data_IF_134779010859
#
_entry.id   IF_134779010859
#
_cell.length_a   1.000
_cell.length_b   1.000
_cell.length_c   1.000
_cell.angle_alpha   90.00
_cell.angle_beta   90.00
_cell.angle_gamma   90.00
#
_symmetry.space_group_name_H-M   'P 1'
#
loop_
_entity.id
_entity.type
_entity.pdbx_description
1 polymer ?
#
# COMPACT_ATOMS: atom_id res chain seq x y z
N UNK A 1 -33.66 -0.74 -12.37
CA UNK A 1 -33.15 -1.70 -13.02
C UNK A 1 -32.94 -3.08 -12.01
N UNK A 2 -33.41 -4.69 -12.70
CA UNK A 2 -33.68 -5.70 -11.98
C UNK A 2 -32.08 -5.75 -11.06
N UNK A 3 -32.16 -5.48 -9.44
CA UNK A 3 -30.83 -5.57 -8.89
C UNK A 3 -30.18 -7.17 -8.90
N UNK A 4 -29.08 -6.60 -9.20
CA UNK A 4 -27.91 -8.07 -9.60
C UNK A 4 -27.92 -8.81 -8.11
N UNK A 5 -28.42 -10.05 -7.65
CA UNK A 5 -28.24 -10.35 -7.03
C UNK A 5 -26.69 -10.27 -6.10
N UNK A 6 -26.23 -9.77 -5.15
CA UNK A 6 -24.63 -9.75 -4.20
C UNK A 6 -24.57 -10.79 -4.28
N UNK A 7 -23.12 -11.24 -4.36
CA UNK A 7 -22.87 -12.02 -3.53
C UNK A 7 -22.75 -12.27 -2.48
N UNK A 8 -22.15 -13.73 -1.67
CA UNK A 8 -22.30 -13.42 0.31
C UNK A 8 -21.30 -12.59 0.46
N UNK A 9 -20.66 -12.15 0.21
CA UNK A 9 -19.44 -11.54 0.74
C UNK A 9 -19.63 -10.07 0.39
N UNK A 10 -20.49 -9.55 -0.26
CA UNK A 10 -21.14 -8.37 -0.48
C UNK A 10 -22.79 -7.63 0.28
N UNK A 11 -23.09 -9.29 1.27
CA UNK A 11 -24.31 -8.94 2.24
C UNK A 11 -23.92 -8.86 3.34
N UNK A 12 -24.65 -7.71 4.41
CA UNK A 12 -24.51 -7.69 5.43
C UNK A 12 -25.07 -8.48 6.49
N UNK A 13 -24.73 -8.68 7.41
CA UNK A 13 -25.01 -9.49 8.33
C UNK A 13 -25.22 -9.02 9.83
N UNK A 14 -26.34 -9.36 10.79
CA UNK A 14 -26.66 -9.11 11.96
C UNK A 14 -25.80 -9.99 13.26
N UNK A 15 -24.74 -11.25 12.09
CA UNK A 15 -24.46 -11.95 13.03
C UNK A 15 -22.67 -11.72 12.87
N UNK A 16 -22.11 -11.91 14.28
CA UNK A 16 -20.43 -11.95 14.52
C UNK A 16 -19.88 -13.00 14.38
N UNK A 17 -20.21 -13.90 13.72
CA UNK A 17 -19.78 -15.38 13.26
C UNK A 17 -18.84 -15.07 11.93
N UNK A 18 -17.77 -15.08 12.15
CA UNK A 18 -16.61 -14.63 10.81
C UNK A 18 -17.20 -15.48 9.53
N UNK A 19 -17.16 -15.39 8.57
CA UNK A 19 -17.79 -16.60 7.73
C UNK A 19 -16.48 -16.02 6.47
N UNK A 20 -15.70 -15.30 6.68
CA UNK A 20 -14.45 -15.55 6.02
C UNK A 20 -13.36 -15.27 6.97
N UNK A 21 -12.66 -16.45 7.91
CA UNK A 21 -11.69 -15.93 8.98
C UNK A 21 -10.46 -15.53 8.48
N UNK A 22 -9.95 -15.45 7.28
CA UNK A 22 -8.90 -15.06 6.55
C UNK A 22 -8.93 -13.23 6.80
N UNK A 23 -9.99 -12.87 6.64
CA UNK A 23 -10.19 -11.46 7.13
C UNK A 23 -9.56 -11.05 8.52
N UNK A 24 -10.05 -11.96 10.00
CA UNK A 24 -9.92 -11.64 10.91
C UNK A 24 -8.25 -11.98 11.07
N UNK A 25 -7.78 -12.65 10.29
CA UNK A 25 -6.76 -13.22 10.90
C UNK A 25 -5.56 -12.09 9.79
N UNK A 26 -5.93 -11.81 9.17
CA UNK A 26 -5.25 -10.34 8.13
C UNK A 26 -5.24 -9.14 8.85
N UNK A 27 -6.31 -8.94 9.87
CA UNK A 27 -6.74 -8.07 10.80
C UNK A 27 -5.84 -8.01 11.83
N UNK A 28 -5.20 -8.94 12.79
CA UNK A 28 -4.71 -9.42 13.47
C UNK A 28 -3.59 -9.40 13.15
N UNK A 29 -2.69 -10.11 11.75
CA UNK A 29 -1.74 -9.69 11.34
C UNK A 29 -1.07 -8.06 10.71
N UNK A 30 -2.00 -7.19 10.68
CA UNK A 30 -2.12 -6.24 10.26
C UNK A 30 -1.55 -5.19 11.33
N UNK A 31 -2.20 -5.84 12.66
CA UNK A 31 -2.43 -4.76 13.93
C UNK A 31 -1.01 -5.28 14.92
N UNK A 32 -0.45 -6.43 14.68
CA UNK A 32 0.95 -7.30 15.00
C UNK A 32 1.95 -6.30 14.33
N UNK A 33 2.00 -5.69 13.53
CA UNK A 33 3.05 -5.14 12.33
C UNK A 33 3.03 -3.42 12.59
N UNK A 34 2.11 -2.96 13.42
CA UNK A 34 1.92 -1.78 13.60
C UNK A 34 2.90 -0.85 14.27
N UNK A 35 3.46 0.23 13.11
CA UNK A 35 4.49 0.66 13.84
C UNK A 35 4.27 2.61 13.86
N UNK A 36 4.41 3.27 15.08
CA UNK A 36 4.62 4.61 15.04
C UNK A 36 5.41 5.19 14.09
N UNK A 37 5.06 6.50 13.13
CA UNK A 37 6.03 6.99 12.79
C UNK A 37 6.49 8.01 13.36
N UNK A 38 6.36 8.36 14.49
CA UNK A 38 7.19 9.32 15.28
C UNK A 38 8.54 8.51 15.84
N UNK A 39 8.15 6.57 16.30
CA UNK A 39 9.67 6.11 16.71
C UNK A 39 10.73 5.73 15.91
N UNK A 40 10.45 6.34 14.49
CA UNK A 40 11.32 5.73 13.08
C UNK A 40 12.80 6.61 13.22
N UNK A 41 12.80 8.17 14.11
CA UNK A 41 14.00 9.02 14.03
C UNK A 41 14.53 9.73 12.62
N UNK A 42 13.31 10.06 11.81
CA UNK A 42 13.41 10.57 10.89
C UNK A 42 14.19 11.96 10.59
N UNK A 43 14.10 12.66 11.81
CA UNK A 43 14.77 13.91 11.59
C UNK A 43 16.65 13.87 12.04
N UNK A 44 17.28 12.43 12.50
CA UNK A 44 18.11 11.95 12.49
C UNK A 44 19.21 12.20 10.80
N UNK A 45 17.82 11.95 9.68
CA UNK A 45 18.41 11.99 8.32
C UNK A 45 18.27 13.52 8.28
N UNK A 46 18.74 14.52 8.68
CA UNK A 46 18.63 15.54 8.65
C UNK A 46 19.91 15.93 7.76
N UNK A 47 21.06 15.83 8.05
CA UNK A 47 22.23 16.31 7.79
C UNK A 47 22.58 15.48 6.34
N UNK A 48 21.54 14.15 6.01
CA UNK A 48 21.86 13.73 4.68
C UNK A 48 20.88 14.40 3.93
N UNK A 49 19.85 15.17 3.98
CA UNK A 49 18.81 15.95 3.27
C UNK A 49 19.55 17.56 2.73
N UNK A 50 20.46 17.84 3.64
CA UNK A 50 20.97 19.14 3.75
C UNK A 50 22.20 18.98 2.50
N UNK A 51 22.93 18.44 3.04
CA UNK A 51 24.52 18.05 2.29
C UNK A 51 24.70 16.98 1.62
N UNK A 52 24.26 15.63 2.32
CA UNK A 52 25.38 14.62 1.77
C UNK A 52 24.52 13.99 0.43
N UNK A 53 22.87 14.34 0.00
CA UNK A 53 22.54 13.70 -0.63
C UNK A 53 22.81 14.76 -2.08
N UNK A 54 23.04 14.80 -3.59
CA UNK A 54 23.61 15.58 -4.72
C UNK A 54 21.80 16.31 -5.30
N UNK A 55 22.06 17.27 -5.84
CA UNK A 55 21.11 18.16 -6.06
C UNK A 55 19.95 17.16 -7.12
N UNK A 56 20.04 16.27 -7.66
CA UNK A 56 19.51 15.23 -8.87
C UNK A 56 18.72 14.05 -7.59
N UNK A 57 19.39 13.39 -6.34
CA UNK A 57 18.58 12.54 -5.62
C UNK A 57 17.71 13.55 -4.67
N UNK A 58 17.97 14.56 -4.22
CA UNK A 58 17.16 15.45 -3.20
C UNK A 58 16.09 16.16 -4.49
N UNK A 59 16.33 16.26 -5.52
CA UNK A 59 14.96 16.82 -6.76
C UNK A 59 13.61 15.59 -6.77
N UNK A 60 14.77 14.21 -6.92
CA UNK A 60 13.90 12.78 -6.90
C UNK A 60 13.23 12.49 -5.77
N UNK A 61 13.66 12.81 -4.23
CA UNK A 61 13.25 12.33 -3.04
C UNK A 61 12.05 13.87 -3.07
N UNK A 62 12.05 14.94 -3.12
CA UNK A 62 11.28 16.28 -2.95
C UNK A 62 9.80 15.75 -4.28
N UNK A 63 10.25 15.33 -5.49
CA UNK A 63 9.21 14.87 -6.46
C UNK A 63 8.17 14.04 -6.13
N UNK A 64 8.94 12.74 -5.60
CA UNK A 64 7.93 11.34 -4.93
C UNK A 64 7.14 11.92 -3.53
N UNK A 65 7.83 12.53 -2.73
CA UNK A 65 7.14 13.17 -2.01
C UNK A 65 6.30 13.91 -1.80
N UNK A 66 5.89 14.56 -2.92
CA UNK A 66 4.67 15.69 -3.30
C UNK A 66 3.88 15.16 -3.41
N UNK A 67 3.52 13.54 -3.90
CA UNK A 67 2.18 12.89 -3.97
C UNK A 67 2.23 11.72 -2.94
N UNK A 68 3.20 11.12 -2.28
CA UNK A 68 3.25 10.11 -1.66
C UNK A 68 2.05 10.67 -0.34
N UNK A 69 1.91 11.68 0.45
CA UNK A 69 1.14 11.62 1.71
C UNK A 69 -0.36 11.87 0.97
N UNK A 70 -0.45 12.53 -0.16
CA UNK A 70 -1.99 12.47 -1.02
C UNK A 70 -2.22 10.84 -1.34
N UNK A 71 -1.77 10.05 -1.75
CA UNK A 71 -1.64 8.58 -1.97
C UNK A 71 -2.56 8.28 -0.60
N UNK A 72 -1.49 8.01 0.48
CA UNK A 72 -1.86 7.49 1.63
C UNK A 72 -3.31 8.08 2.35
N UNK A 73 -3.92 9.51 2.60
CA UNK A 73 -4.72 10.16 2.53
C UNK A 73 -5.99 9.53 1.68
N UNK A 74 -6.23 9.31 0.74
CA UNK A 74 -6.73 8.72 -0.10
C UNK A 74 -7.39 7.10 0.26
N UNK A 75 -5.86 6.20 0.30
CA UNK A 75 -6.23 4.98 0.48
C UNK A 75 -6.86 4.54 1.54
N UNK A 76 -6.28 5.19 2.51
CA UNK A 76 -7.01 4.86 4.31
C UNK A 76 -8.17 5.70 4.20
N UNK A 77 -8.44 7.31 3.80
CA UNK A 77 -9.54 7.40 3.82
C UNK A 77 -11.00 6.87 3.32
N UNK A 78 -11.94 7.93 3.09
CA UNK A 78 -13.23 7.36 2.46
C UNK A 78 -13.17 7.17 1.41
N UNK A 79 -12.42 7.30 0.06
CA UNK A 79 -12.31 6.55 -0.88
C UNK A 79 -11.88 5.07 -1.19
N UNK A 80 -10.92 4.71 -0.17
CA UNK A 80 -11.05 3.51 -0.47
C UNK A 80 -11.03 2.60 0.81
N UNK A 81 -10.09 2.07 2.05
CA UNK A 81 -10.20 1.73 2.99
C UNK A 81 -11.14 2.01 4.47
N UNK A 82 -11.17 3.40 4.51
CA UNK A 82 -12.18 3.68 5.49
C UNK A 82 -13.71 4.17 5.30
N UNK A 83 -13.74 3.84 3.57
CA UNK A 83 -15.09 4.07 3.09
C UNK A 83 -15.91 2.83 2.19
N UNK A 84 -15.22 3.45 1.29
CA UNK A 84 -15.90 2.60 -0.35
C UNK A 84 -15.67 1.31 0.13
N UNK A 85 -14.34 0.52 0.05
CA UNK A 85 -14.39 -0.91 0.84
C UNK A 85 -14.95 -1.46 1.34
N UNK A 86 -15.07 -0.80 2.76
CA UNK A 86 -16.07 -1.02 4.16
C UNK A 86 -17.68 -1.10 3.61
N UNK A 87 -17.90 -0.39 2.72
CA UNK A 87 -19.16 0.14 2.10
C UNK A 87 -19.65 -1.38 1.00
N UNK A 88 -19.02 -1.64 0.19
CA UNK A 88 -18.99 -2.76 -1.03
C UNK A 88 -19.32 -4.25 0.09
N UNK A 89 -18.26 -4.13 0.95
CA UNK A 89 -18.29 -5.14 1.71
C UNK A 89 -18.19 -5.26 2.79
N UNK A 90 -20.00 -4.99 3.49
CA UNK A 90 -20.31 -4.82 4.65
C UNK A 90 -20.62 -5.66 5.92
N UNK A 91 -19.50 -7.06 5.80
CA UNK A 91 -19.65 -7.97 6.74
C UNK A 91 -18.37 -7.24 7.89
N UNK A 92 -19.03 -7.64 9.11
CA UNK A 92 -17.74 -7.25 10.89
C UNK A 92 -16.95 -8.10 10.43
N UNK A 93 -15.94 -8.93 9.94
CA UNK A 93 -15.00 -9.29 9.73
C UNK A 93 -14.31 -8.36 8.65
N UNK A 94 -15.15 -8.12 7.65
CA UNK A 94 -14.14 -7.10 6.34
C UNK A 94 -14.39 -6.00 7.17
N UNK A 95 -15.35 -5.18 7.83
CA UNK A 95 -15.01 -4.14 8.23
C UNK A 95 -14.23 -3.77 9.23
N UNK A 96 -13.78 -5.17 10.29
CA UNK A 96 -12.74 -4.78 10.69
C UNK A 96 -11.20 -4.94 10.53
N UNK A 97 -10.79 -5.69 9.43
CA UNK A 97 -10.11 -5.35 8.28
C UNK A 97 -9.65 -4.33 7.60
N UNK A 98 -10.72 -3.25 7.13
CA UNK A 98 -10.59 -2.43 6.26
C UNK A 98 -10.20 -0.83 7.50
N UNK A 99 -11.22 -1.16 8.78
CA UNK A 99 -10.31 -0.38 9.96
C UNK A 99 -9.20 -0.32 10.25
N UNK A 100 -8.83 -1.51 10.41
CA UNK A 100 -6.93 -1.70 10.74
C UNK A 100 -5.99 -1.14 9.94
N UNK A 101 -6.51 -1.34 8.48
CA UNK A 101 -6.11 -0.72 7.14
C UNK A 101 -5.65 0.25 7.13
N UNK A 102 -7.27 1.56 7.42
CA UNK A 102 -7.49 2.59 6.96
C UNK A 102 -7.06 2.84 8.00
N UNK A 103 -6.27 2.28 9.78
CA UNK A 103 -5.67 2.84 11.07
C UNK A 103 -4.28 2.98 10.31
N UNK A 104 -3.41 2.46 9.65
CA UNK A 104 -2.38 2.23 8.89
C UNK A 104 -1.73 3.22 8.14
N UNK A 105 -2.82 3.81 7.59
CA UNK A 105 -2.44 4.43 6.40
C UNK A 105 -2.34 5.93 6.95
N UNK A 106 -3.48 6.08 7.97
CA UNK A 106 -3.82 7.88 8.30
C UNK A 106 -2.83 7.73 9.86
N UNK A 107 -2.39 6.85 10.35
CA UNK A 107 -1.54 7.10 11.65
C UNK A 107 0.03 6.69 11.97
N UNK A 108 0.28 5.89 10.32
CA UNK A 108 1.74 5.27 10.20
C UNK A 108 2.33 6.00 9.14
N UNK A 109 1.49 5.84 8.08
CA UNK A 109 2.19 5.97 6.30
C UNK A 109 2.08 7.59 5.78
N UNK A 110 0.95 8.32 6.32
CA UNK A 110 1.04 9.46 5.86
C UNK A 110 1.33 10.52 7.08
N UNK A 111 1.28 10.60 8.61
CA UNK A 111 2.38 11.08 9.33
C UNK A 111 4.05 11.04 8.85
N UNK A 112 4.46 9.58 8.84
CA UNK A 112 5.50 9.52 8.43
C UNK A 112 6.35 10.20 7.01
N UNK A 113 5.73 10.36 5.86
CA UNK A 113 5.90 11.19 4.84
C UNK A 113 5.71 12.78 5.27
N UNK A 114 4.80 13.14 6.14
CA UNK A 114 4.63 14.39 6.73
C UNK A 114 6.33 14.53 7.53
N UNK A 115 6.56 13.50 8.35
CA UNK A 115 7.67 13.67 8.90
C UNK A 115 9.18 14.55 7.82
N UNK A 116 9.13 13.45 7.08
CA UNK A 116 9.73 13.46 6.25
C UNK A 116 10.32 15.00 5.39
N UNK A 117 8.96 15.53 5.37
CA UNK A 117 8.77 16.61 5.13
C UNK A 117 8.89 17.72 5.78
N UNK A 118 8.63 17.72 6.75
CA UNK A 118 9.55 18.59 8.13
C UNK A 118 10.51 18.49 7.82
N UNK A 119 11.20 17.62 8.10
CA UNK A 119 12.86 17.51 7.94
C UNK A 119 13.47 18.20 6.82
N UNK A 120 12.80 17.89 5.45
CA UNK A 120 13.28 18.42 4.58
C UNK A 120 12.81 20.63 4.35
N UNK A 121 12.08 20.80 5.13
CA UNK A 121 11.25 22.20 5.23
C UNK A 121 10.27 22.14 4.22
N UNK A 122 9.41 21.03 3.94
CA UNK A 122 8.75 21.13 2.44
C UNK A 122 7.25 20.57 2.70
N UNK A 123 6.94 20.79 4.12
CA UNK A 123 5.43 20.67 5.24
C UNK A 123 4.65 21.90 5.05
N UNK A 124 4.80 22.38 4.01
CA UNK A 124 3.30 23.23 3.28
C UNK A 124 2.16 23.78 2.60
N UNK A 125 1.21 24.00 2.77
CA UNK A 125 0.11 23.91 1.86
C UNK A 125 0.24 23.68 0.13
N UNK A 126 1.24 24.88 0.17
CA UNK A 126 1.72 24.81 -1.14
C UNK A 126 2.82 23.50 -1.89
N UNK A 127 3.39 23.12 -0.90
CA UNK A 127 3.88 21.49 -1.24
C UNK A 127 3.27 20.47 -1.50
N UNK A 128 2.02 20.72 -0.72
CA UNK A 128 1.08 19.71 -0.66
C UNK A 128 -0.17 19.66 -1.97
N UNK A 129 -0.41 20.88 -2.34
CA UNK A 129 -0.92 21.34 -3.22
C UNK A 129 -0.58 21.36 -4.99
N UNK A 130 0.98 21.13 -5.26
CA UNK A 130 1.60 21.74 -6.17
C UNK A 130 1.61 20.67 -7.58
N UNK A 131 1.14 19.48 -6.73
CA UNK A 131 0.70 18.59 -8.31
C UNK A 131 -0.34 18.39 -8.59
N UNK A 132 -1.12 19.57 -8.39
CA UNK A 132 -2.15 19.83 -9.32
C UNK A 132 -2.02 20.52 -10.14
N UNK A 133 -0.60 21.65 -10.22
CA UNK A 133 -0.17 21.83 -11.51
C UNK A 133 0.97 21.45 -12.56
N UNK A 134 0.97 20.19 -11.85
CA UNK A 134 2.06 19.49 -12.65
C UNK A 134 0.97 18.19 -13.31
N UNK A 135 1.29 18.87 -15.10
CA UNK A 135 -0.38 17.30 -15.82
C UNK A 135 0.15 16.28 -15.39
N UNK A 136 1.20 15.50 -15.02
CA UNK A 136 1.61 14.03 -14.99
C UNK A 136 0.71 13.61 -13.71
N UNK A 137 0.96 14.27 -12.43
CA UNK A 137 0.81 13.92 -11.53
C UNK A 137 -0.88 14.05 -11.24
N UNK A 138 -1.15 15.17 -11.42
CA UNK A 138 -2.71 15.74 -11.59
C UNK A 138 -3.59 14.63 -12.00
N UNK A 139 -3.23 13.51 -13.41
CA UNK A 139 -3.92 12.63 -14.48
C UNK A 139 -3.95 11.59 -13.58
N UNK A 140 -2.48 10.99 -12.83
CA UNK A 140 -2.86 9.87 -12.15
C UNK A 140 -3.84 9.86 -10.69
N UNK A 141 -3.93 11.24 -10.32
CA UNK A 141 -4.70 11.31 -8.86
C UNK A 141 -6.70 11.78 -9.63
N UNK A 142 -6.41 11.80 -10.73
CA UNK A 142 -7.67 11.95 -11.51
C UNK A 142 -8.33 10.29 -11.86
N UNK A 143 -7.25 9.79 -12.03
CA UNK A 143 -7.79 8.64 -12.53
C UNK A 143 -8.04 7.59 -11.18
N UNK A 144 -7.38 7.48 -10.05
CA UNK A 144 -7.32 7.44 -8.75
C UNK A 144 -8.85 7.53 -8.40
N UNK A 145 -8.87 9.12 -8.77
CA UNK A 145 -10.57 9.49 -8.28
C UNK A 145 -11.69 8.68 -9.17
N UNK A 146 -11.27 8.49 -10.20
CA UNK A 146 -12.53 8.00 -11.20
C UNK A 146 -12.49 6.37 -11.11
N UNK A 147 -11.59 5.80 -10.31
CA UNK A 147 -11.47 4.33 -9.80
C UNK A 147 -12.48 4.38 -8.65
N UNK A 148 -12.04 4.79 -7.97
CA UNK A 148 -13.20 5.04 -6.53
C UNK A 148 -14.48 6.14 -6.70
N UNK A 149 -14.83 6.09 -7.75
CA UNK A 149 -16.32 6.85 -8.02
C UNK A 149 -16.92 5.35 -8.44
N UNK A 150 -16.34 4.36 -9.25
CA UNK A 150 -16.81 3.28 -9.45
C UNK A 150 -17.88 2.21 -8.40
N UNK A 151 -19.09 1.56 -8.71
CA UNK A 151 -20.06 1.04 -8.01
C UNK A 151 -19.48 -0.58 -8.20
N UNK A 152 -18.71 -1.15 -9.05
CA UNK A 152 -18.27 -2.48 -9.19
C UNK A 152 -16.94 -2.44 -7.75
N UNK A 153 -17.22 -3.54 -7.21
CA UNK A 153 -16.85 -4.74 -5.93
C UNK A 153 -15.24 -5.17 -6.59
N UNK A 154 -15.24 -5.61 -7.55
CA UNK A 154 -14.37 -5.91 -8.59
C UNK A 154 -13.73 -5.17 -9.48
N UNK A 155 -13.95 -4.70 -10.16
CA UNK A 155 -13.32 -3.12 -10.51
C UNK A 155 -12.24 -2.04 -9.12
N UNK A 156 -12.97 -1.92 -8.02
CA UNK A 156 -12.96 -1.36 -6.77
C UNK A 156 -11.39 -2.10 -6.15
N UNK A 157 -11.52 -3.45 -6.33
CA UNK A 157 -10.29 -3.90 -5.30
C UNK A 157 -9.43 -4.24 -6.45
N UNK A 158 -9.85 -4.29 -7.43
CA UNK A 158 -8.60 -4.91 -8.72
C UNK A 158 -7.44 -3.62 -8.87
N UNK A 159 -8.11 -2.29 -8.68
CA UNK A 159 -7.28 -1.17 -8.92
C UNK A 159 -6.09 -0.88 -7.50
N UNK A 160 -7.25 -0.81 -6.32
CA UNK A 160 -6.85 -0.81 -4.76
C UNK A 160 -5.42 -2.26 -5.24
N UNK A 161 -5.57 -3.37 -5.24
CA UNK A 161 -4.38 -4.35 -5.25
C UNK A 161 -3.30 -3.83 -6.20
N UNK A 162 -3.60 -2.81 -7.31
CA UNK A 162 -2.65 -2.09 -7.61
C UNK A 162 -2.57 -0.83 -7.41
N UNK A 163 -2.75 -0.28 -6.88
CA UNK A 163 -2.51 1.16 -6.02
C UNK A 163 -1.20 1.05 -5.13
N UNK A 164 -1.55 0.00 -4.19
CA UNK A 164 -0.95 -0.49 -2.94
C UNK A 164 0.20 -1.73 -3.02
N UNK A 165 0.04 -2.02 -4.61
CA UNK A 165 0.87 -3.50 -4.90
C UNK A 165 1.94 -3.25 -5.92
N UNK A 166 1.53 -2.16 -6.49
CA UNK A 166 2.43 -1.73 -7.86
C UNK A 166 2.66 0.12 -7.84
N UNK A 167 1.94 1.17 -7.60
CA UNK A 167 2.09 2.32 -7.53
C UNK A 167 2.73 2.78 -6.71
N UNK A 168 2.73 2.54 -5.56
CA UNK A 168 3.21 2.74 -4.00
C UNK A 168 4.72 2.42 -4.29
N UNK A 169 4.87 0.89 -4.56
CA UNK A 169 5.97 0.29 -4.85
C UNK A 169 6.73 0.88 -5.42
N UNK A 170 6.86 1.75 -7.06
CA UNK A 170 7.71 2.19 -7.49
C UNK A 170 8.57 3.26 -6.79
N UNK A 171 7.45 4.12 -5.99
CA UNK A 171 8.24 4.96 -5.11
C UNK A 171 9.09 4.76 -4.33
N UNK A 172 8.21 3.33 -3.51
CA UNK A 172 9.48 2.38 -2.34
C UNK A 172 10.73 1.75 -3.14
N UNK A 173 11.06 1.45 -4.47
CA UNK A 173 12.09 1.03 -5.02
C UNK A 173 12.88 2.76 -5.43
N UNK A 174 12.30 3.06 -5.51
CA UNK A 174 13.44 4.37 -5.60
C UNK A 174 14.19 4.95 -4.21
N UNK A 175 12.99 4.94 -3.51
CA UNK A 175 13.56 5.36 -1.89
C UNK A 175 14.52 4.28 -1.16
N UNK A 176 14.11 2.96 -1.22
CA UNK A 176 15.46 2.31 -1.11
C UNK A 176 16.31 1.49 -1.49
N UNK A 177 16.52 2.72 -2.72
CA UNK A 177 18.04 2.55 -3.45
C UNK A 177 19.25 3.20 -2.76
N UNK A 178 19.00 4.35 -1.47
CA UNK A 178 19.37 5.09 -1.11
C UNK A 178 20.36 4.29 0.25
N UNK A 179 19.32 3.65 0.18
CA UNK A 179 20.20 2.38 1.73
C UNK A 179 20.48 0.90 1.07
N UNK A 180 21.15 0.86 -0.38
CA UNK A 180 20.86 -0.57 -0.81
C UNK A 180 22.83 -0.51 -1.87
N UNK A 181 23.38 -1.45 -2.11
CA UNK A 181 24.28 -1.49 -2.74
C UNK A 181 25.66 -0.72 -2.55
N UNK A 182 25.78 -0.58 -0.89
CA UNK A 182 26.44 0.36 -0.06
C UNK A 182 26.23 1.38 -0.01
N UNK A 183 25.41 1.95 -0.15
CA UNK A 183 24.86 3.44 -0.08
C UNK A 183 24.42 3.24 1.56
N UNK A 184 24.43 4.48 2.23
CA UNK A 184 23.96 4.73 3.22
C UNK A 184 23.50 5.70 3.45
N UNK A 185 22.33 6.39 2.84
CA UNK A 185 22.03 7.90 2.76
C UNK A 185 20.06 7.47 3.79
N UNK A 186 20.12 8.33 4.18
CA UNK A 186 18.73 8.38 4.93
C UNK A 186 18.26 7.34 5.53
N UNK A 187 19.00 6.31 6.20
CA UNK A 187 18.28 5.15 6.74
C UNK A 187 17.45 5.46 7.78
N UNK A 188 16.98 6.18 8.77
CA UNK A 188 15.72 6.25 8.95
C UNK A 188 14.49 6.51 8.49
N UNK A 189 14.41 7.29 7.19
CA UNK A 189 13.63 7.29 6.16
C UNK A 189 13.49 5.86 5.29
N UNK A 190 14.79 5.37 5.24
CA UNK A 190 14.38 3.88 4.37
C UNK A 190 13.60 2.92 5.35
N UNK A 191 13.94 3.25 6.33
CA UNK A 191 13.48 2.05 7.68
C UNK A 191 11.66 2.24 7.10
N UNK A 192 11.44 3.33 7.63
CA UNK A 192 9.98 3.97 7.08
C UNK A 192 9.41 2.88 6.17
N UNK A 193 10.12 3.09 5.02
CA UNK A 193 9.55 3.26 3.48
C UNK A 193 9.77 1.48 3.65
N UNK A 194 10.80 0.20 4.36
CA UNK A 194 10.30 -0.47 4.33
C UNK A 194 9.30 -0.90 5.45
N UNK A 195 8.80 -0.80 6.53
CA UNK A 195 8.07 -0.78 7.53
C UNK A 195 6.48 -0.56 6.05
N UNK A 196 5.94 0.47 5.39
CA UNK A 196 5.10 0.36 4.45
C UNK A 196 5.15 -0.17 3.58
N UNK A 197 6.32 -1.04 3.06
CA UNK A 197 6.66 -1.86 2.16
C UNK A 197 6.00 -3.23 2.67
N UNK A 198 5.97 -3.27 3.64
CA UNK A 198 5.04 -4.71 4.21
C UNK A 198 4.21 -4.17 4.34
N UNK A 199 3.16 -3.52 4.73
CA UNK A 199 2.06 -3.39 4.47
C UNK A 199 1.02 -2.80 3.80
N UNK A 200 2.29 -2.08 2.52
CA UNK A 200 1.33 -2.56 1.44
C UNK A 200 1.07 -3.51 0.60
N UNK A 201 2.27 -4.21 0.82
CA UNK A 201 2.03 -6.16 0.70
C UNK A 201 1.17 -6.50 0.95
N UNK A 202 0.69 -6.69 1.82
CA UNK A 202 -0.44 -6.89 2.84
C UNK A 202 -1.71 -6.23 2.09
N UNK A 203 -2.08 -5.28 2.43
CA UNK A 203 -2.73 -4.10 1.60
C UNK A 203 -3.19 -4.57 0.35
N UNK A 204 -2.30 -4.86 -0.82
CA UNK A 204 -2.37 -5.09 -2.12
C UNK A 204 -3.36 -6.50 -2.07
N UNK A 205 -2.40 -7.54 -0.90
CA UNK A 205 -2.94 -9.33 -0.73
C UNK A 205 -4.50 -9.12 -0.56
N UNK A 206 -4.44 -8.01 0.44
CA UNK A 206 -6.05 -8.24 0.95
C UNK A 206 -6.90 -8.00 0.26
N UNK A 207 -6.80 -7.17 -0.78
CA UNK A 207 -7.66 -6.43 -1.78
C UNK A 207 -7.78 -7.31 -3.19
N UNK A 208 -6.67 -8.12 -3.65
CA UNK A 208 -7.04 -9.36 -4.09
C UNK A 208 -7.73 -10.44 -3.47
N UNK A 209 -7.72 -10.67 -2.38
CA UNK A 209 -8.59 -12.30 -1.74
C UNK A 209 -9.91 -11.58 -1.79
N UNK A 210 -10.34 -10.09 -1.39
CA UNK A 210 -11.55 -9.58 -1.25
C UNK A 210 -12.35 -10.01 -3.61
N UNK A 211 -11.14 -9.71 -4.07
CA UNK A 211 -11.38 -9.45 -5.60
C UNK A 211 -11.94 -11.11 -6.08
N UNK A 212 -11.08 -12.24 -5.85
CA UNK A 212 -11.23 -13.11 -5.98
C UNK A 212 -12.58 -13.86 -5.14
N UNK A 213 -12.58 -13.47 -4.17
CA UNK A 213 -13.79 -14.40 -3.25
C UNK A 213 -15.45 -13.69 -3.56
N UNK A 214 -15.03 -12.26 -4.06
CA UNK A 214 -15.99 -11.86 -4.68
C UNK A 214 -16.59 -12.27 -6.22
N UNK A 215 -15.46 -12.33 -7.08
CA UNK A 215 -15.64 -13.11 -8.47
C UNK A 215 -16.56 -14.35 -8.22
N UNK A 216 -15.80 -15.66 -7.44
CA UNK A 216 -16.22 -16.67 -7.03
C UNK A 216 -17.30 -16.88 -6.66
N UNK A 217 -17.97 -16.10 -6.01
CA UNK A 217 -19.25 -16.00 -5.56
C UNK A 217 -20.18 -15.99 -6.11
N UNK A 218 -20.20 -14.72 -6.80
CA UNK A 218 -20.73 -13.93 -8.36
C UNK A 218 -21.33 -15.15 -8.95
N UNK A 219 -19.98 -16.06 -9.43
CA UNK A 219 -20.05 -17.26 -10.70
C UNK A 219 -20.95 -18.21 -10.24
N UNK A 220 -20.72 -18.77 -8.97
CA UNK A 220 -21.03 -19.57 -8.18
C UNK A 220 -23.07 -19.40 -7.96
N UNK A 221 -22.97 -18.01 -8.06
CA UNK A 221 -24.30 -17.61 -8.16
C UNK A 221 -24.96 -17.32 -9.46
N UNK A 222 -24.46 -17.78 -10.45
CA UNK A 222 -24.55 -17.28 -11.77
C UNK A 222 -24.49 -16.07 -12.23
N UNK A 223 -24.04 -15.08 -11.49
CA UNK A 223 -23.65 -13.68 -11.75
C UNK A 223 -22.44 -13.11 -12.00
N UNK A 224 -22.00 -14.11 -12.85
CA UNK A 224 -20.72 -13.92 -13.15
C UNK A 224 -20.53 -14.67 -14.36
N UNK A 225 -20.86 -14.39 -15.54
CA UNK A 225 -20.96 -15.29 -16.81
C UNK A 225 -19.34 -15.09 -17.69
N UNK A 226 -19.17 -16.19 -18.71
CA UNK A 226 -17.70 -16.03 -18.96
C UNK A 226 -17.74 -14.56 -20.35
N UNK A 227 -18.81 -13.73 -20.58
CA UNK A 227 -18.70 -12.47 -21.50
C UNK A 227 -18.14 -11.64 -20.41
N UNK A 228 -18.66 -11.84 -18.95
CA UNK A 228 -18.29 -11.23 -17.78
C UNK A 228 -17.13 -11.19 -17.40
N UNK A 229 -16.02 -12.47 -17.80
CA UNK A 229 -14.84 -12.63 -17.37
C UNK A 229 -13.58 -12.06 -18.67
N UNK A 230 -14.50 -12.11 -19.22
CA UNK A 230 -13.74 -11.77 -20.49
C UNK A 230 -13.58 -9.68 -20.60
N UNK A 231 -14.53 -9.48 -19.99
CA UNK A 231 -14.84 -7.81 -19.98
C UNK A 231 -13.97 -7.69 -18.74
N UNK A 232 -14.15 -8.76 -17.72
CA UNK A 232 -13.42 -7.76 -16.55
C UNK A 232 -11.83 -8.15 -16.50
N UNK A 233 -11.41 -9.05 -17.57
CA UNK A 233 -10.41 -9.54 -17.98
C UNK A 233 -9.65 -8.08 -18.69
N UNK A 234 -9.95 -8.00 -19.71
CA UNK A 234 -9.87 -6.68 -20.61
C UNK A 234 -9.96 -5.17 -19.60
N UNK A 235 -10.72 -5.08 -18.59
CA UNK A 235 -10.92 -4.13 -18.09
C UNK A 235 -9.60 -4.36 -16.48
N UNK A 236 -9.13 -4.74 -16.24
CA UNK A 236 -8.26 -5.16 -15.62
C UNK A 236 -6.78 -5.05 -16.08
N UNK A 237 -6.49 -5.59 -17.31
CA UNK A 237 -5.35 -5.36 -18.84
C UNK A 237 -5.32 -3.68 -18.78
N UNK A 238 -6.33 -3.20 -19.10
CA UNK A 238 -6.29 -2.00 -19.50
C UNK A 238 -6.09 -1.07 -18.59
N UNK A 239 -6.67 -1.51 -17.24
CA UNK A 239 -6.10 -1.15 -16.34
C UNK A 239 -4.82 -0.45 -15.93
N UNK A 240 -3.92 -1.99 -15.82
CA UNK A 240 -2.59 -1.97 -15.86
C UNK A 240 -1.52 -1.39 -16.68
N UNK A 241 -2.35 -1.60 -17.58
CA UNK A 241 -1.47 -0.66 -18.68
C UNK A 241 -1.69 0.93 -18.79
N UNK A 242 -2.41 1.54 -18.30
CA UNK A 242 -2.74 2.84 -17.99
C UNK A 242 -2.06 3.24 -16.54
N UNK A 243 -1.51 2.06 -15.54
CA UNK A 243 -0.77 2.46 -14.55
C UNK A 243 0.53 2.35 -15.10
N UNK A 244 1.00 1.21 -15.96
CA UNK A 244 2.30 1.67 -16.16
C UNK A 244 3.01 3.06 -17.21
N UNK A 245 1.94 3.17 -17.96
CA UNK A 245 2.46 4.54 -18.56
C UNK A 245 2.41 5.71 -17.78
N UNK A 246 1.49 5.71 -16.48
CA UNK A 246 1.57 6.44 -15.67
C UNK A 246 3.07 6.71 -14.79
N UNK A 247 2.96 5.51 -14.41
CA UNK A 247 4.60 5.22 -13.31
C UNK A 247 5.57 5.64 -14.46
N UNK A 248 5.61 5.04 -15.41
CA UNK A 248 6.84 5.54 -16.42
C UNK A 248 7.42 7.04 -16.18
N UNK A 249 5.96 7.76 -16.70
CA UNK A 249 6.10 8.94 -17.06
C UNK A 249 6.45 9.88 -15.54
N UNK A 250 5.90 8.96 -14.20
CA UNK A 250 6.21 9.71 -12.64
C UNK A 250 7.68 9.61 -12.62
N UNK A 251 8.35 8.06 -12.72
CA UNK A 251 9.73 7.89 -12.92
C UNK A 251 10.76 8.58 -13.39
N UNK A 252 9.94 9.33 -14.41
CA UNK A 252 11.11 10.51 -15.27
C UNK A 252 11.34 11.68 -14.86
N UNK A 253 10.03 12.08 -14.29
CA UNK A 253 10.05 13.14 -13.57
C UNK A 253 11.23 13.19 -12.37
N UNK A 254 11.29 11.98 -11.43
CA UNK A 254 12.45 11.69 -10.66
C UNK A 254 13.83 11.75 -11.23
N UNK A 255 13.89 11.86 -12.13
CA UNK A 255 15.41 11.50 -12.41
C UNK A 255 15.54 13.10 -13.73
N UNK A 256 14.60 14.12 -13.75
CA UNK A 256 14.62 15.33 -14.56
C UNK A 256 16.26 15.74 -14.20
N UNK A 257 16.43 16.03 -13.55
CA UNK A 257 17.54 16.59 -12.81
C UNK A 257 18.56 15.62 -12.84
N UNK A 258 20.00 15.17 -14.14
CA UNK A 258 20.82 14.34 -13.84
C UNK A 258 21.95 14.21 -12.99
N UNK A 259 22.46 12.78 -12.70
CA UNK A 259 23.75 12.53 -11.70
C UNK A 259 22.98 11.85 -10.27
N UNK A 260 22.15 11.05 -10.53
CA UNK A 260 21.15 10.06 -9.71
C UNK A 260 22.04 9.00 -9.48
N UNK A 261 22.84 8.88 -8.39
CA UNK A 261 23.66 7.93 -7.99
C UNK A 261 23.74 6.62 -7.74
N UNK A 262 22.01 6.50 -7.05
CA UNK A 262 21.85 5.22 -6.17
C UNK A 262 21.36 4.15 -7.00
N UNK A 263 19.94 4.71 -7.86
CA UNK A 263 19.42 3.76 -8.84
C UNK A 263 19.05 4.96 -10.30
N UNK A 264 19.15 4.13 -11.50
CA UNK A 264 18.55 4.38 -12.69
C UNK A 264 16.85 4.42 -12.83
N UNK A 265 16.72 5.18 -13.85
CA UNK A 265 15.03 5.20 -14.46
C UNK A 265 14.96 3.66 -15.00
N UNK A 266 16.26 3.14 -15.87
CA UNK A 266 15.74 1.86 -15.89
C UNK A 266 15.63 1.03 -14.94
N UNK A 267 16.19 0.94 -14.01
CA UNK A 267 16.22 -0.21 -13.12
C UNK A 267 14.84 0.47 -12.39
N UNK A 268 14.35 1.09 -12.03
CA UNK A 268 12.96 1.32 -11.71
C UNK A 268 11.99 1.35 -12.43
N UNK A 269 11.87 1.40 -13.65
CA UNK A 269 10.84 1.27 -14.64
C UNK A 269 10.85 -0.15 -14.84
N UNK A 270 12.02 -1.23 -14.58
CA UNK A 270 11.79 -2.76 -14.85
C UNK A 270 11.41 -3.07 -13.85
N UNK A 271 12.04 -2.48 -12.40
CA UNK A 271 11.06 -3.11 -11.00
C UNK A 271 9.88 -2.77 -11.02
N UNK A 272 8.54 -1.54 -11.22
CA UNK A 272 7.70 -1.34 -11.47
C UNK A 272 6.64 -2.25 -12.19
N UNK A 273 7.61 -2.61 -13.61
CA UNK A 273 7.22 -3.49 -14.60
C UNK A 273 6.40 -5.05 -13.68
N UNK A 274 7.67 -5.53 -13.29
CA UNK A 274 7.71 -6.44 -12.27
C UNK A 274 6.64 -6.61 -11.06
N UNK A 275 6.53 -5.33 -10.35
CA UNK A 275 5.70 -5.02 -9.62
C UNK A 275 4.29 -5.14 -10.24
N UNK A 276 4.05 -4.39 -11.44
CA UNK A 276 2.61 -5.05 -12.31
C UNK A 276 2.33 -6.41 -12.48
N UNK A 277 3.33 -6.92 -12.60
CA UNK A 277 3.15 -8.51 -13.26
C UNK A 277 2.74 -9.12 -12.09
N UNK A 278 3.06 -8.98 -11.08
CA UNK A 278 2.99 -9.49 -9.17
C UNK A 278 1.41 -9.67 -9.12
N UNK A 279 0.98 -7.85 -9.33
CA UNK A 279 -0.91 -7.96 -9.30
C UNK A 279 -1.58 -8.36 -10.27
N UNK A 280 -0.78 -8.38 -11.23
CA UNK A 280 -1.89 -9.34 -12.37
C UNK A 280 -1.89 -10.32 -11.88
N UNK A 281 -1.30 -11.52 -11.85
CA UNK A 281 -0.96 -12.68 -10.80
C UNK A 281 -1.75 -13.21 -9.64
N UNK A 282 -1.53 -12.21 -8.86
CA UNK A 282 -2.90 -11.99 -7.85
C UNK A 282 -4.36 -12.16 -7.59
N UNK A 283 -4.50 -11.01 -9.09
CA UNK A 283 -6.15 -10.86 -9.63
C UNK A 283 -6.08 -12.03 -10.82
N UNK A 284 -5.50 -13.30 -10.64
CA UNK A 284 -5.55 -14.02 -11.72
C UNK A 284 -5.46 -13.78 -13.44
N UNK A 285 -4.63 -13.12 -13.60
CA UNK A 285 -4.61 -12.25 -14.91
C UNK A 285 -2.81 -12.43 -15.48
N UNK A 286 -2.80 -13.02 -16.73
CA UNK A 286 -2.14 -13.30 -17.55
C UNK A 286 -0.58 -11.97 -17.11
N UNK A 287 0.48 -12.35 -17.45
CA UNK A 287 1.40 -10.80 -16.82
C UNK A 287 1.73 -10.26 -18.36
N UNK A 288 1.82 -8.95 -18.38
CA UNK A 288 1.95 -7.78 -19.48
C UNK A 288 3.58 -8.05 -20.02
N UNK A 289 4.48 -7.79 -18.99
CA UNK A 289 5.61 -7.26 -19.41
C UNK A 289 6.68 -8.65 -18.84
N UNK A 290 7.57 -8.42 -20.11
CA UNK A 290 8.48 -9.63 -19.87
C UNK A 290 9.87 -9.25 -19.17
N UNK A 291 9.45 -9.60 -17.50
CA UNK A 291 10.69 -9.05 -16.30
C UNK A 291 11.50 -10.12 -16.18
N UNK A 292 12.28 -10.25 -16.79
CA UNK A 292 13.22 -10.96 -16.18
C UNK A 292 13.89 -10.63 -14.56
N UNK A 293 14.62 -11.76 -13.77
CA UNK A 293 15.06 -11.21 -12.37
C UNK A 293 15.57 -9.69 -12.41
N UNK A 294 15.28 -8.19 -12.02
CA UNK A 294 15.50 -7.48 -12.34
C UNK A 294 16.89 -7.47 -11.23
N UNK A 295 18.26 -6.10 -11.70
CA UNK A 295 18.30 -5.68 -10.53
C UNK A 295 18.04 -5.10 -9.04
N UNK A 296 17.12 -4.34 -8.88
CA UNK A 296 16.23 -3.44 -8.17
C UNK A 296 14.92 -5.00 -7.02
N UNK A 297 14.39 -5.89 -8.50
CA UNK A 297 13.56 -6.94 -7.12
C UNK A 297 15.07 -7.50 -6.83
N UNK A 298 15.67 -8.03 -6.61
CA UNK A 298 17.07 -8.97 -6.40
C UNK A 298 17.48 -8.53 -5.22
N UNK A 299 18.10 -7.11 -4.63
CA UNK A 299 18.65 -6.49 -3.31
C UNK A 299 16.52 -5.96 -2.48
N UNK A 300 15.75 -5.36 -2.92
CA UNK A 300 14.67 -4.93 -2.43
C UNK A 300 13.94 -6.55 -1.90
N UNK A 301 13.73 -7.36 -2.38
CA UNK A 301 12.66 -8.44 -1.95
C UNK A 301 14.11 -9.02 -0.54
N UNK A 302 15.51 -9.57 -1.36
CA UNK A 302 16.83 -9.83 0.17
C UNK A 302 16.57 -8.82 1.37
N UNK A 303 16.30 -7.79 1.36
CA UNK A 303 16.56 -6.37 2.23
C UNK A 303 14.89 -6.94 3.42
N UNK A 304 13.78 -6.74 2.50
CA UNK A 304 12.67 -7.18 3.30
C UNK A 304 12.48 -8.73 3.69
N UNK A 305 12.81 -9.10 3.41
CA UNK A 305 13.37 -10.93 4.05
C UNK A 305 14.16 -11.09 4.98
N UNK A 306 15.25 -10.37 5.05
CA UNK A 306 16.17 -10.07 5.92
C UNK A 306 16.37 -9.31 7.53
N UNK A 307 15.36 -8.42 7.05
CA UNK A 307 14.79 -7.49 8.08
C UNK A 307 13.57 -8.56 8.65
N UNK A 308 14.60 -9.22 9.34
CA UNK A 308 13.61 -9.67 10.77
C UNK A 308 13.09 -8.57 11.45
N UNK A 309 11.78 -7.74 11.36
CA UNK A 309 10.97 -7.20 12.17
C UNK A 309 11.32 -7.02 13.85
N UNK A 310 12.36 -8.48 14.06
CA UNK A 310 12.50 -8.40 15.62
C UNK A 310 13.31 -7.49 16.33
N UNK A 311 14.16 -6.76 15.95
CA UNK A 311 15.23 -6.32 16.21
C UNK A 311 15.30 -4.97 17.23
N UNK A 312 14.63 -3.78 16.04
CA UNK A 312 14.32 -2.16 16.08
C UNK A 312 13.14 -2.36 16.66
N UNK A 313 11.91 -3.06 16.56
CA UNK A 313 10.36 -3.42 16.88
C UNK A 313 10.75 -4.83 17.95
N UNK A 314 11.30 -5.32 18.20
CA UNK A 314 11.35 -6.34 19.95
C UNK A 314 11.63 -5.80 20.66
N UNK A 315 12.31 -4.66 20.68
CA UNK A 315 12.62 -3.85 21.98
C UNK A 315 10.89 -3.37 22.84
N UNK A 316 10.59 -2.74 21.62
CA UNK A 316 9.48 -2.13 21.67
C UNK A 316 7.98 -3.03 21.73
N UNK A 317 7.82 -3.87 21.10
CA UNK A 317 6.82 -4.98 21.11
C UNK A 317 7.13 -6.08 21.90
N UNK A 318 8.39 -6.07 22.52
CA UNK A 318 8.35 -7.33 23.63
C UNK A 318 7.46 -6.37 24.95
N UNK A 319 7.75 -4.98 25.05
CA UNK A 319 7.07 -4.15 25.81
C UNK A 319 5.92 -3.54 25.43
N UNK A 320 5.75 -3.99 23.64
CA UNK A 320 3.68 -4.19 23.65
C UNK A 320 3.35 -5.13 23.26
N UNK A 321 4.11 -6.26 23.41
CA UNK A 321 3.46 -7.79 23.72
C UNK A 321 3.00 -7.84 24.85
N UNK A 322 2.81 -6.55 25.64
CA UNK A 322 2.59 -6.03 26.98
C UNK A 322 1.06 -6.78 26.77
N UNK A 323 1.33 -8.37 26.96
CA UNK A 323 0.74 -9.13 27.83
C UNK A 323 -1.31 -9.14 27.53
N UNK A 324 -1.67 -8.52 26.36
CA UNK A 324 -2.67 -8.70 25.82
C UNK A 324 -3.22 -10.10 26.48
N UNK A 325 -2.22 -10.67 26.11
CA UNK A 325 -3.05 -12.51 26.51
C UNK A 325 -2.56 -12.42 27.65
N UNK A 326 -2.22 -12.15 28.75
CA UNK A 326 -2.02 -12.00 30.29
C UNK A 326 -2.98 -11.13 30.62
N UNK A 327 -3.56 -10.00 30.51
CA UNK A 327 -4.14 -9.10 31.01
C UNK A 327 -5.92 -9.85 30.63
N UNK A 328 -6.05 -10.50 29.65
CA UNK A 328 -7.45 -11.14 28.92
C UNK A 328 -7.13 -12.70 30.10
N UNK A 329 -5.88 -13.40 30.06
CA UNK A 329 -6.18 -14.06 30.79
C UNK A 329 -6.44 -14.07 32.83
N UNK A 330 -5.84 -12.88 33.25
CA UNK A 330 -6.28 -12.28 34.50
C UNK A 330 -7.68 -11.74 34.57
N UNK A 331 -7.83 -11.07 34.21
CA UNK A 331 -9.30 -10.88 33.64
C UNK A 331 -10.08 -11.83 33.67
N UNK A 332 -9.78 -12.92 33.00
CA UNK A 332 -10.62 -14.35 32.97
C UNK A 332 -10.85 -15.01 34.35
N UNK A 333 -9.61 -15.15 34.97
CA UNK A 333 -9.15 -15.33 36.42
C UNK A 333 -10.13 -14.93 37.23
N UNK A 334 -9.86 -13.57 37.49
CA UNK A 334 -10.77 -12.76 38.17
C UNK A 334 -12.30 -12.70 38.38
N UNK A 335 -12.83 -12.74 37.23
CA UNK A 335 -14.30 -13.31 36.59
C UNK A 335 -14.58 -14.95 37.09
N UNK A 336 -13.55 -15.51 36.86
CA UNK A 336 -14.14 -16.77 37.24
C UNK A 336 -13.97 -17.30 39.17
N UNK A 337 -13.32 -16.00 40.11
CA UNK A 337 -13.29 -16.38 41.40
C UNK A 337 -14.30 -15.40 42.17
N UNK A 338 -15.01 -14.86 41.17
CA UNK A 338 -16.08 -13.51 41.91
C UNK A 338 -17.49 -14.42 41.33
N UNK A 339 -17.38 -15.52 40.54
CA UNK A 339 -18.89 -16.72 40.21
C UNK A 339 -18.95 -17.73 41.28
#
# INVERSE_FOLDING_TARGET
>A
MPTVPKSQIETSTDSYVARYPWAVEKAIEQQSIFWPAEELGVEEDEQDFRTNLNPAELHGIITAQSILTQYELMIGGEEFWGGKIAKLFPRPEIQRLCAVISNVELNSHAPFYNIGNEVMGNATDDFYTQWKADPILAERIEFIHKVAASDDALEVTAAVAFLEGAVLFSAFGFFKGFNSRGFNFIPHFVSGIDGSAKDENLHSMCSAMLFQQCKKERAEKGNHTKEDEVRLSNTIQLMAHVIALHEKRINSLLFEVPGNRVITLEELNHFTEDRINIVLARLGQEPMFNTPSGVVSGWFYDQLSTVKVPDFFAATQLQYRRNWARHQLTFRKELANEL
#
